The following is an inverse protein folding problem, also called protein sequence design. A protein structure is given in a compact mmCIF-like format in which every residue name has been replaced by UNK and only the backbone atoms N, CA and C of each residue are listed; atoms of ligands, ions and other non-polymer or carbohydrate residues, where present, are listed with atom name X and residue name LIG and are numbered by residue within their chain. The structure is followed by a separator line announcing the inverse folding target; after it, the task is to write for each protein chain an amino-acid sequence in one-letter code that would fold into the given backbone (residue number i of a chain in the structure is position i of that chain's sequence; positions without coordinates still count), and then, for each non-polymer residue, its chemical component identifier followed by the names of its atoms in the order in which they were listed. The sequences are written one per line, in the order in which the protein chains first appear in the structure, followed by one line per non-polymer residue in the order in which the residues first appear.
data_IF_010945780803
#
_entry.id   IF_010945780803
#
_cell.length_a   1.000
_cell.length_b   1.000
_cell.length_c   1.000
_cell.angle_alpha   90.00
_cell.angle_beta   90.00
_cell.angle_gamma   90.00
#
_symmetry.space_group_name_H-M   'P 1'
#
loop_
_entity.id
_entity.type
_entity.pdbx_description
1 polymer ?
#
# COMPACT_ATOMS: atom_id res chain seq x y z
N UNK A 1 -1.65 -9.28 4.35
CA UNK A 1 -0.85 -8.31 2.95
C UNK A 1 -1.52 -8.72 1.68
N UNK A 2 -1.81 -7.48 0.96
CA UNK A 2 -2.61 -7.91 -0.96
C UNK A 2 -1.16 -7.70 -1.36
N UNK A 3 -0.47 -8.29 -1.76
CA UNK A 3 0.46 -8.58 -3.02
C UNK A 3 0.18 -8.11 -4.26
N UNK A 4 0.02 -6.98 -4.39
CA UNK A 4 0.06 -6.55 -5.39
C UNK A 4 1.21 -5.61 -6.42
N UNK A 5 0.91 -5.32 -8.10
CA UNK A 5 2.32 -5.18 -8.20
C UNK A 5 2.65 -4.04 -7.75
N UNK A 6 1.17 -2.93 -7.84
CA UNK A 6 1.56 -1.43 -6.69
C UNK A 6 1.76 -1.19 -5.48
N UNK A 7 1.57 -2.18 -4.40
CA UNK A 7 2.47 -2.30 -3.35
C UNK A 7 3.65 -2.58 -3.16
N UNK A 8 4.18 -3.72 -4.29
CA UNK A 8 5.34 -3.78 -4.01
C UNK A 8 6.05 -2.95 -4.98
N UNK A 9 6.20 -2.42 -5.98
CA UNK A 9 6.82 -1.21 -6.01
C UNK A 9 6.70 0.18 -5.07
N UNK A 10 5.71 0.43 -4.42
CA UNK A 10 5.76 0.98 -3.27
C UNK A 10 6.80 1.03 -2.10
N UNK A 11 7.00 -0.40 -2.18
CA UNK A 11 7.86 -1.10 -0.84
C UNK A 11 9.37 -0.48 -1.47
N UNK A 12 9.33 -0.96 -2.48
CA UNK A 12 11.05 -1.09 -3.28
C UNK A 12 11.09 0.54 -3.34
N UNK A 13 10.53 1.59 -3.59
CA UNK A 13 10.65 2.99 -3.98
C UNK A 13 10.92 3.37 -2.47
N UNK A 14 10.29 3.02 -1.66
CA UNK A 14 10.47 3.54 0.09
C UNK A 14 11.86 2.82 0.34
N UNK A 15 12.42 1.92 0.12
CA UNK A 15 13.60 1.16 0.77
C UNK A 15 14.74 1.97 -0.68
N UNK A 16 14.48 2.57 -1.66
CA UNK A 16 15.73 3.33 -2.20
C UNK A 16 15.24 4.93 -1.80
N UNK A 17 14.51 5.39 -1.28
CA UNK A 17 14.16 6.61 -0.71
C UNK A 17 15.02 7.19 0.66
N UNK A 18 16.23 7.32 0.12
CA UNK A 18 17.42 8.33 1.18
C UNK A 18 16.70 9.97 1.19
N UNK A 19 15.58 10.18 0.96
CA UNK A 19 15.38 11.45 1.60
C UNK A 19 13.87 11.53 1.90
N UNK A 20 13.64 11.76 3.21
CA UNK A 20 12.38 11.90 3.94
C UNK A 20 10.91 12.36 3.08
N UNK A 21 9.94 11.28 3.32
CA UNK A 21 8.69 11.37 2.49
C UNK A 21 7.84 12.30 2.94
N UNK A 22 8.45 13.68 2.76
CA UNK A 22 7.52 14.57 3.21
C UNK A 22 6.60 15.36 2.14
N UNK A 23 5.54 14.78 1.97
CA UNK A 23 3.99 14.71 1.18
C UNK A 23 3.11 15.38 2.51
N UNK A 24 2.16 16.11 1.58
CA UNK A 24 0.94 16.97 2.70
C UNK A 24 0.02 15.69 3.33
N UNK A 25 0.29 15.74 4.42
CA UNK A 25 -0.51 15.00 5.72
C UNK A 25 0.69 13.56 5.99
N UNK A 26 1.84 13.68 5.54
CA UNK A 26 2.77 12.48 6.05
C UNK A 26 3.22 12.15 7.92
N UNK A 27 2.66 13.17 8.30
CA UNK A 27 2.22 12.28 9.53
C UNK A 27 1.49 11.02 10.38
N UNK A 28 0.35 11.59 9.12
CA UNK A 28 -0.68 10.74 9.31
C UNK A 28 -0.35 9.38 9.68
N UNK A 29 -0.16 8.27 10.34
CA UNK A 29 -0.06 6.23 10.22
C UNK A 29 -1.21 6.00 9.28
N UNK A 30 -0.41 5.49 7.97
CA UNK A 30 -1.45 4.85 7.14
C UNK A 30 -1.23 3.51 6.81
N UNK A 31 -2.12 2.61 6.27
CA UNK A 31 -2.00 1.15 6.70
C UNK A 31 -1.10 1.10 5.73
N UNK A 32 -0.20 0.12 5.28
CA UNK A 32 0.46 -0.46 4.12
C UNK A 32 -0.28 -0.88 3.07
N UNK A 33 -0.97 -1.40 3.54
CA UNK A 33 -2.41 -2.28 2.64
C UNK A 33 -3.20 -1.30 1.53
N UNK A 34 -3.96 -0.60 2.27
CA UNK A 34 -4.82 0.22 1.57
C UNK A 34 -4.72 1.87 1.48
N UNK A 35 -3.36 2.10 2.25
CA UNK A 35 -2.67 3.60 1.93
C UNK A 35 -3.67 4.36 2.65
N UNK A 36 -5.20 4.03 3.09
CA UNK A 36 -5.83 4.70 4.00
C UNK A 36 -5.33 5.37 5.74
N UNK A 37 -6.04 6.73 6.55
CA UNK A 37 -5.48 6.44 7.98
C UNK A 37 -5.80 5.29 8.14
N UNK A 38 -5.27 4.75 9.61
CA UNK A 38 -5.51 3.78 10.06
C UNK A 38 -7.10 3.62 10.61
N UNK A 39 -7.65 4.82 11.40
CA UNK A 39 -9.06 4.92 11.56
C UNK A 39 -10.24 4.67 10.73
N UNK A 40 -9.54 4.79 9.29
CA UNK A 40 -10.65 4.98 8.27
C UNK A 40 -10.05 3.34 7.19
N UNK A 41 -8.91 2.23 7.42
CA UNK A 41 -8.56 1.13 7.47
C UNK A 41 -9.92 0.30 7.03
N UNK A 42 -10.02 -0.34 5.68
CA UNK A 42 -10.74 -0.74 4.91
C UNK A 42 -10.35 -2.29 4.71
N UNK A 43 -8.84 -2.93 4.80
CA UNK A 43 -8.64 -3.97 4.64
C UNK A 43 -9.14 -5.02 4.92
N UNK A 44 -10.32 -5.04 6.60
CA UNK A 44 -10.89 -6.29 6.85
C UNK A 44 -12.13 -6.41 6.05
N UNK A 45 -12.43 -5.12 5.47
CA UNK A 45 -13.70 -5.19 4.60
C UNK A 45 -13.72 -5.88 2.84
N UNK A 46 -12.45 -5.47 2.40
CA UNK A 46 -12.01 -5.59 1.15
C UNK A 46 -11.78 -6.95 0.96
N UNK A 47 -12.82 -7.24 -0.10
CA UNK A 47 -13.07 -8.81 -0.65
C UNK A 47 -12.13 -8.58 -1.78
N UNK A 48 -10.66 -9.09 -1.96
CA UNK A 48 -9.99 -9.80 -2.98
C UNK A 48 -10.39 -9.52 -4.04
N UNK A 49 -10.42 -8.73 -4.76
CA UNK A 49 -10.59 -9.24 -6.10
C UNK A 49 -9.57 -10.01 -6.92
N UNK A 50 -9.78 -11.12 -6.72
CA UNK A 50 -8.83 -12.03 -7.57
C UNK A 50 -8.02 -11.72 -8.56
N UNK A 51 -7.27 -11.39 -9.10
CA UNK A 51 -6.94 -11.23 -10.66
C UNK A 51 -7.13 -12.38 -11.11
N UNK A 52 -7.32 -12.94 -12.17
CA UNK A 52 -7.79 -14.01 -12.62
C UNK A 52 -6.05 -14.49 -13.21
N UNK A 53 -5.48 -15.65 -12.80
CA UNK A 53 -4.60 -16.57 -13.15
C UNK A 53 -3.69 -15.99 -14.43
N UNK A 54 -2.78 -14.70 -13.80
CA UNK A 54 -1.32 -14.66 -14.73
C UNK A 54 -1.04 -16.12 -14.90
N UNK A 55 -1.46 -16.87 -16.03
CA UNK A 55 -0.89 -17.87 -16.74
C UNK A 55 0.22 -17.01 -17.85
N UNK A 56 1.76 -16.68 -17.06
CA UNK A 56 2.73 -17.10 -17.92
C UNK A 56 3.56 -18.43 -18.49
#
# INVERSE_FOLDING_TARGET
MTDNAVLRLRQFRLERSTRPFLARGNRVPRCQGCLLPHKNCLCDTIQRSRPPAVSV
#
